data_IF_380821471848
#
_entry.id   IF_380821471848
#
_cell.length_a   1.000
_cell.length_b   1.000
_cell.length_c   1.000
_cell.angle_alpha   90.00
_cell.angle_beta   90.00
_cell.angle_gamma   90.00
#
_symmetry.space_group_name_H-M   'P 1'
#
loop_
_entity.id
_entity.type
_entity.pdbx_description
1 polymer ?
#
# COMPACT_ATOMS: atom_id res chain seq x y z
N UNK A 1 -5.06 -36.65 -37.26
CA UNK A 1 -4.85 -37.06 -36.08
C UNK A 1 -4.83 -36.27 -35.40
N UNK A 2 -6.08 -36.35 -34.21
CA UNK A 2 -5.75 -34.89 -32.76
C UNK A 2 -4.79 -35.05 -31.49
N UNK A 3 -4.28 -33.77 -32.24
CA UNK A 3 -3.41 -33.72 -30.64
C UNK A 3 -3.85 -33.18 -29.24
N UNK A 4 -5.09 -33.26 -29.10
CA UNK A 4 -5.73 -33.25 -27.68
C UNK A 4 -6.06 -34.22 -26.99
N UNK A 5 -6.15 -35.90 -27.90
CA UNK A 5 -6.56 -36.39 -27.18
C UNK A 5 -5.21 -37.13 -26.36
N UNK A 6 -3.75 -36.99 -26.87
CA UNK A 6 -2.77 -37.41 -25.91
C UNK A 6 -2.36 -36.83 -25.14
N UNK A 7 -3.11 -35.47 -24.69
CA UNK A 7 -3.06 -35.03 -23.59
C UNK A 7 -3.48 -35.41 -22.59
N UNK A 8 -4.90 -35.32 -22.65
CA UNK A 8 -6.02 -35.55 -21.27
C UNK A 8 -5.28 -37.36 -21.05
N UNK A 9 -5.47 -38.54 -21.92
CA UNK A 9 -4.30 -39.69 -21.71
C UNK A 9 -3.08 -39.95 -20.44
N UNK A 10 -2.15 -38.48 -20.52
CA UNK A 10 -1.36 -38.43 -20.13
C UNK A 10 -1.82 -37.95 -18.54
N UNK A 11 -2.58 -36.79 -18.72
CA UNK A 11 -3.20 -36.23 -17.46
C UNK A 11 -3.97 -37.20 -16.28
N UNK A 12 -4.74 -38.25 -17.05
CA UNK A 12 -5.31 -39.40 -16.30
C UNK A 12 -4.39 -40.09 -15.54
N UNK A 13 -3.13 -40.19 -16.45
CA UNK A 13 -2.00 -41.44 -15.61
C UNK A 13 -1.41 -41.03 -14.47
N UNK A 14 -1.06 -39.81 -14.60
CA UNK A 14 -0.09 -39.15 -13.21
C UNK A 14 -1.57 -38.89 -12.48
N UNK A 15 -2.77 -38.61 -12.40
CA UNK A 15 -3.98 -38.21 -11.32
C UNK A 15 -3.89 -40.05 -10.87
N UNK A 16 -3.73 -41.04 -11.52
CA UNK A 16 -3.65 -42.50 -11.04
C UNK A 16 -2.67 -42.99 -10.31
N UNK A 17 -1.35 -42.29 -10.67
CA UNK A 17 -0.23 -42.16 -9.91
C UNK A 17 -0.49 -41.39 -8.74
N UNK A 18 -1.18 -40.85 -8.64
CA UNK A 18 -0.78 -39.76 -7.25
C UNK A 18 -2.05 -40.58 -6.38
N UNK A 19 -2.69 -41.32 -6.95
CA UNK A 19 -3.84 -42.13 -5.95
C UNK A 19 -3.45 -43.43 -5.38
N UNK A 20 -2.20 -43.69 -6.31
CA UNK A 20 -1.43 -45.17 -5.81
C UNK A 20 -0.73 -44.46 -4.54
N UNK A 21 -0.21 -44.05 -4.53
CA UNK A 21 1.07 -43.86 -3.37
C UNK A 21 0.23 -42.67 -2.37
N UNK A 22 -1.10 -42.59 -1.94
CA UNK A 22 -1.26 -42.55 -0.48
C UNK A 22 -2.33 -42.92 0.43
N UNK A 23 -1.65 -43.29 1.86
CA UNK A 23 -2.78 -44.57 2.14
C UNK A 23 -4.00 -43.46 2.82
N UNK A 24 -5.27 -44.42 2.36
CA UNK A 24 -6.54 -43.55 2.99
C UNK A 24 -6.71 -44.80 4.07
N UNK A 25 -6.79 -43.95 5.24
CA UNK A 25 -7.66 -44.64 6.43
C UNK A 25 -8.59 -44.29 6.61
N UNK A 26 -9.96 -45.35 5.78
CA UNK A 26 -11.47 -44.14 7.43
C UNK A 26 -11.89 -44.81 8.07
N UNK A 27 -12.42 -44.33 9.33
CA UNK A 27 -13.55 -44.61 9.83
C UNK A 27 -13.97 -43.67 11.30
N UNK A 28 -15.22 -43.59 11.71
CA UNK A 28 -16.04 -42.45 12.34
C UNK A 28 -15.92 -43.00 13.77
N UNK A 29 -15.94 -41.84 14.54
CA UNK A 29 -16.36 -41.52 16.18
C UNK A 29 -17.51 -41.01 16.60
N UNK A 30 -17.96 -42.22 17.05
CA UNK A 30 -19.61 -41.84 17.89
C UNK A 30 -19.52 -41.82 19.76
N UNK A 31 -19.89 -40.92 19.64
CA UNK A 31 -19.88 -40.57 21.49
C UNK A 31 -20.60 -41.41 22.57
N UNK A 32 -19.97 -42.05 23.63
CA UNK A 32 -21.07 -42.19 24.88
C UNK A 32 -20.84 -41.90 25.93
N UNK A 33 -21.56 -41.86 26.70
CA UNK A 33 -21.15 -40.73 28.25
C UNK A 33 -20.90 -41.82 29.57
N UNK A 34 -20.20 -41.07 30.34
CA UNK A 34 -19.81 -41.83 31.74
C UNK A 34 -19.02 -42.77 32.10
N UNK A 35 -19.15 -42.95 33.70
CA UNK A 35 -19.36 -41.74 35.12
C UNK A 35 -17.97 -41.84 35.91
N UNK A 36 -18.21 -40.91 36.82
CA UNK A 36 -17.44 -40.66 38.05
C UNK A 36 -16.19 -40.13 38.43
N UNK A 37 -15.87 -38.88 39.39
CA UNK A 37 -17.13 -38.61 40.76
C UNK A 37 -16.24 -37.87 41.79
N UNK A 38 -16.30 -36.81 42.23
CA UNK A 38 -15.95 -36.05 43.54
C UNK A 38 -15.78 -34.60 43.36
N UNK A 39 -16.67 -33.52 43.56
CA UNK A 39 -17.34 -33.18 45.07
C UNK A 39 -16.99 -31.89 45.57
N UNK A 40 -17.85 -31.20 45.19
CA UNK A 40 -18.43 -30.53 46.75
C UNK A 40 -19.79 -29.94 46.35
N UNK A 41 -21.11 -30.32 47.25
CA UNK A 41 -22.35 -29.64 47.34
C UNK A 41 -22.98 -28.08 46.53
N UNK A 42 -23.84 -27.67 45.90
CA UNK A 42 -25.07 -26.71 46.74
C UNK A 42 -26.08 -27.83 47.44
N UNK A 43 -27.07 -26.95 48.07
CA UNK A 43 -28.01 -27.27 48.50
C UNK A 43 -29.20 -26.55 48.43
N UNK A 44 -30.40 -26.62 48.20
CA UNK A 44 -31.42 -25.80 47.48
C UNK A 44 -32.54 -26.10 48.57
N UNK A 45 -33.15 -24.83 49.75
CA UNK A 45 -34.82 -24.83 50.07
C UNK A 45 -35.24 -23.79 50.08
N UNK A 46 -36.57 -23.56 49.04
CA UNK A 46 -37.87 -23.02 48.83
C UNK A 46 -38.54 -22.45 50.59
N UNK A 47 -38.94 -21.15 50.34
CA UNK A 47 -40.43 -20.78 49.34
C UNK A 47 -41.11 -19.77 50.12
N UNK A 48 -41.87 -19.24 49.59
CA UNK A 48 -42.82 -18.25 49.64
C UNK A 48 -42.99 -17.03 51.32
N UNK A 49 -43.54 -15.99 51.33
CA UNK A 49 -44.15 -14.89 50.20
C UNK A 49 -44.72 -13.54 51.60
N UNK A 50 -44.96 -13.16 50.83
CA UNK A 50 -45.88 -11.83 51.16
C UNK A 50 -45.89 -10.68 51.62
N UNK A 51 -46.15 -9.53 50.57
CA UNK A 51 -47.07 -8.35 50.79
C UNK A 51 -46.21 -6.77 50.17
N UNK A 52 -46.44 -6.55 49.20
CA UNK A 52 -46.11 -5.27 48.98
C UNK A 52 -47.45 -4.55 49.67
N UNK A 53 -47.72 -2.75 49.48
CA UNK A 53 -47.23 -2.31 48.38
C UNK A 53 -46.84 -0.51 48.53
N UNK A 54 -46.72 0.30 47.73
CA UNK A 54 -47.14 1.75 47.40
C UNK A 54 -46.19 2.90 47.74
N UNK A 55 -45.64 3.36 46.17
CA UNK A 55 -45.29 4.57 46.24
C UNK A 55 -45.71 6.33 46.80
N UNK A 56 -45.40 7.22 46.60
CA UNK A 56 -45.80 8.28 45.97
C UNK A 56 -44.47 9.29 45.81
N UNK A 57 -44.93 9.58 44.24
CA UNK A 57 -44.01 10.81 43.89
C UNK A 57 -44.50 12.24 44.63
N UNK A 58 -43.50 12.70 44.45
CA UNK A 58 -43.38 14.30 43.70
C UNK A 58 -43.00 15.66 44.74
N UNK A 59 -42.12 16.56 44.33
CA UNK A 59 -42.00 17.98 44.30
C UNK A 59 -41.70 19.13 45.32
N UNK A 60 -40.59 19.80 44.47
CA UNK A 60 -39.89 21.18 45.22
C UNK A 60 -40.60 22.27 46.16
N UNK A 61 -39.75 22.24 46.49
CA UNK A 61 -39.06 23.57 47.68
C UNK A 61 -38.44 24.49 47.77
N UNK A 62 -38.10 25.75 46.85
CA UNK A 62 -37.04 26.31 47.74
C UNK A 62 -36.74 26.93 48.76
N UNK A 63 -35.36 27.37 49.32
CA UNK A 63 -35.14 27.94 50.04
C UNK A 63 -33.51 28.61 50.45
N UNK A 64 -33.79 30.04 50.38
CA UNK A 64 -32.17 31.01 50.13
C UNK A 64 -32.02 31.05 51.08
N UNK A 65 -30.54 30.79 51.92
CA UNK A 65 -29.52 31.66 52.71
C UNK A 65 -28.25 31.86 52.45
N UNK A 66 -27.61 33.10 52.91
CA UNK A 66 -26.30 33.52 51.90
C UNK A 66 -25.49 33.03 53.21
N UNK A 67 -23.63 32.57 52.76
CA UNK A 67 -22.87 33.03 53.81
C UNK A 67 -21.88 32.72 52.97
N UNK A 68 -20.45 33.82 52.54
CA UNK A 68 -19.29 33.90 51.40
C UNK A 68 -18.83 33.23 52.25
N UNK A 69 -17.74 32.69 51.41
CA UNK A 69 -16.25 32.15 51.30
C UNK A 69 -15.47 32.23 49.68
N UNK A 70 -14.48 33.87 49.91
CA UNK A 70 -13.49 33.93 48.51
C UNK A 70 -12.54 32.71 48.23
N UNK A 71 -12.02 32.10 47.17
CA UNK A 71 -11.02 31.55 47.59
C UNK A 71 -10.90 32.12 45.70
N UNK A 72 -9.41 31.82 45.44
CA UNK A 72 -8.46 33.02 44.16
C UNK A 72 -8.41 31.79 42.78
N UNK A 73 -8.32 32.98 41.89
CA UNK A 73 -8.56 32.62 40.59
C UNK A 73 -7.24 32.13 40.05
N UNK A 74 -7.17 30.65 40.15
CA UNK A 74 -6.08 30.00 39.21
C UNK A 74 -6.29 28.67 38.40
N UNK A 75 -6.96 29.24 37.22
CA UNK A 75 -7.82 28.37 35.83
C UNK A 75 -6.17 28.37 35.06
N UNK A 76 -5.52 27.03 35.53
CA UNK A 76 -4.33 26.77 33.94
C UNK A 76 -5.58 26.48 33.04
N UNK A 77 -4.97 27.00 32.15
CA UNK A 77 -6.31 26.78 30.78
C UNK A 77 -5.28 26.29 30.00
N UNK A 78 -4.63 24.91 30.13
CA UNK A 78 -4.10 23.87 29.52
C UNK A 78 -4.33 23.69 27.98
N UNK A 79 -4.43 24.74 27.32
CA UNK A 79 -4.42 24.49 25.80
C UNK A 79 -3.96 23.56 25.48
N UNK A 80 -4.40 22.08 25.26
CA UNK A 80 -4.11 21.35 24.23
C UNK A 80 -3.65 22.08 23.00
N UNK A 81 -2.21 22.35 23.00
CA UNK A 81 -1.90 22.45 21.60
C UNK A 81 -2.22 21.12 21.24
N UNK A 82 -2.99 20.69 19.80
CA UNK A 82 -3.08 19.84 19.16
C UNK A 82 -1.42 19.73 18.61
N UNK A 83 -0.52 18.83 19.45
CA UNK A 83 0.33 18.23 18.75
C UNK A 83 0.50 17.37 17.73
N UNK A 84 0.28 17.98 16.33
CA UNK A 84 0.25 17.56 15.25
C UNK A 84 1.05 16.31 15.08
N UNK A 85 0.22 15.38 15.00
CA UNK A 85 1.36 13.97 14.95
C UNK A 85 2.22 13.96 13.82
N UNK A 86 3.55 14.28 13.78
CA UNK A 86 4.52 14.00 12.46
C UNK A 86 3.87 13.10 11.69
N UNK A 87 4.44 13.35 10.23
CA UNK A 87 3.09 13.16 9.49
C UNK A 87 4.02 11.55 9.23
N UNK A 88 3.48 10.55 9.23
CA UNK A 88 3.55 9.43 8.68
C UNK A 88 4.43 9.12 7.25
N UNK A 89 5.22 8.33 7.46
CA UNK A 89 5.66 8.35 5.93
C UNK A 89 5.10 7.13 4.56
N UNK A 90 4.44 6.40 5.67
CA UNK A 90 3.78 5.03 4.96
C UNK A 90 2.38 4.44 5.39
N UNK A 91 1.46 4.49 4.40
CA UNK A 91 0.16 4.00 4.84
C UNK A 91 -0.98 5.29 4.69
N UNK A 92 -0.43 6.45 4.09
CA UNK A 92 -1.45 7.95 4.21
C UNK A 92 -1.23 7.88 2.67
N UNK A 93 -2.38 9.14 2.25
CA UNK A 93 -2.23 9.69 1.27
C UNK A 93 -1.18 10.44 0.74
N UNK A 94 -1.08 10.18 -0.49
CA UNK A 94 0.38 11.37 -1.03
C UNK A 94 0.09 12.75 -0.63
N UNK A 95 -0.78 13.40 -0.26
CA UNK A 95 -0.72 14.93 -0.16
C UNK A 95 -0.51 15.02 1.60
N UNK A 96 -1.04 13.98 2.38
CA UNK A 96 -0.29 14.16 3.86
C UNK A 96 0.89 13.34 3.93
N UNK A 97 1.72 12.86 2.93
CA UNK A 97 3.36 13.02 3.16
C UNK A 97 4.34 14.22 3.92
N UNK A 98 5.26 14.00 4.09
CA UNK A 98 6.03 15.03 3.97
C UNK A 98 6.72 15.43 2.79
N UNK A 99 6.15 16.86 2.73
CA UNK A 99 7.23 17.13 1.07
C UNK A 99 8.45 16.95 1.56
N UNK A 100 8.94 16.70 -0.13
CA UNK A 100 10.46 17.41 -0.08
C UNK A 100 10.51 18.60 -0.05
N UNK A 101 12.16 18.94 0.01
CA UNK A 101 12.90 20.37 -0.06
C UNK A 101 12.16 21.18 -1.47
N UNK A 102 12.48 20.46 -2.46
CA UNK A 102 12.92 20.40 -3.70
C UNK A 102 11.45 20.73 -4.26
N UNK A 103 10.78 19.91 -4.04
CA UNK A 103 9.64 19.72 -4.63
C UNK A 103 8.45 19.25 -3.62
N UNK A 104 7.61 19.94 -3.22
CA UNK A 104 6.47 19.82 -2.31
C UNK A 104 5.29 19.11 -2.79
N UNK A 105 4.93 18.81 -3.72
CA UNK A 105 3.89 17.96 -4.18
C UNK A 105 4.78 16.74 -4.43
N UNK A 106 5.99 16.25 -4.05
CA UNK A 106 6.58 15.31 -4.18
C UNK A 106 7.35 15.07 -2.51
N UNK A 107 6.49 13.49 -2.14
CA UNK A 107 6.63 12.92 -0.87
C UNK A 107 8.95 12.97 -0.47
N UNK A 108 8.85 13.40 0.40
CA UNK A 108 10.12 13.13 1.27
C UNK A 108 11.10 11.89 0.99
N UNK A 109 10.39 10.91 1.49
CA UNK A 109 11.09 9.89 1.33
C UNK A 109 11.47 9.29 -0.38
N UNK A 110 10.29 9.84 -1.04
CA UNK A 110 10.41 9.35 -2.53
C UNK A 110 11.95 9.62 -2.98
N UNK A 111 11.67 10.81 -2.63
CA UNK A 111 13.22 11.86 -3.11
C UNK A 111 14.41 11.37 -2.32
N UNK A 112 14.79 11.46 -1.13
CA UNK A 112 15.46 10.71 -0.39
C UNK A 112 16.01 9.30 -0.88
N UNK A 113 14.79 8.56 -1.33
CA UNK A 113 15.27 7.49 -1.66
C UNK A 113 15.64 7.06 -3.22
N UNK A 114 15.49 8.09 -4.36
CA UNK A 114 15.65 8.43 -5.38
C UNK A 114 17.21 8.63 -5.35
N UNK A 115 17.70 10.29 -4.76
CA UNK A 115 18.99 10.58 -4.71
C UNK A 115 19.90 9.76 -4.49
N UNK A 116 19.52 8.67 -3.22
CA UNK A 116 20.58 8.01 -2.41
C UNK A 116 21.03 6.60 -3.66
N UNK A 117 20.05 6.13 -4.70
CA UNK A 117 20.25 4.98 -5.75
C UNK A 117 20.87 6.05 -6.88
N UNK A 118 20.57 7.05 -7.35
CA UNK A 118 21.34 7.74 -8.13
C UNK A 118 22.81 8.32 -8.07
N UNK A 119 23.02 8.77 -6.31
CA UNK A 119 24.56 9.32 -5.73
C UNK A 119 24.89 7.67 -6.00
N UNK A 120 24.58 6.76 -5.95
CA UNK A 120 25.57 5.36 -5.39
C UNK A 120 25.11 4.33 -6.55
N UNK A 121 23.97 3.85 -7.00
CA UNK A 121 23.68 2.79 -7.82
C UNK A 121 23.29 3.15 -9.33
N UNK A 122 23.79 3.81 -9.89
CA UNK A 122 23.69 4.34 -11.22
C UNK A 122 24.54 3.29 -11.99
N UNK A 123 25.57 2.26 -11.61
CA UNK A 123 25.87 1.30 -11.75
C UNK A 123 26.12 -0.36 -10.97
N UNK A 124 25.19 -0.03 -10.02
CA UNK A 124 25.06 -1.55 -9.22
C UNK A 124 23.89 -2.52 -10.22
N UNK A 125 24.48 -3.26 -10.53
CA UNK A 125 24.15 -3.99 -11.06
C UNK A 125 22.68 -5.04 -10.86
N UNK A 126 21.76 -4.76 -11.80
CA UNK A 126 20.44 -5.34 -11.35
C UNK A 126 19.67 -4.43 -9.87
N UNK A 127 19.81 -3.46 -10.17
CA UNK A 127 19.22 -2.25 -9.11
C UNK A 127 17.82 -2.26 -9.02
N UNK A 128 17.11 -2.13 -8.44
CA UNK A 128 15.28 -2.55 -8.35
C UNK A 128 15.00 -4.02 -8.71
N UNK A 129 15.54 -4.66 -9.35
CA UNK A 129 15.29 -5.82 -9.35
C UNK A 129 16.06 -6.67 -8.12
N UNK A 130 16.95 -6.82 -7.77
CA UNK A 130 17.34 -7.42 -6.54
C UNK A 130 16.86 -6.90 -5.50
N UNK A 131 15.68 -7.78 -4.44
CA UNK A 131 15.35 -7.52 -3.42
C UNK A 131 16.23 -7.36 -1.88
N UNK A 132 16.44 -6.16 -1.61
CA UNK A 132 16.91 -6.27 -0.14
C UNK A 132 16.26 -6.78 1.20
N UNK A 133 17.18 -6.65 2.14
CA UNK A 133 16.81 -7.73 3.11
C UNK A 133 15.23 -7.05 4.11
N UNK A 134 14.35 -7.51 3.52
CA UNK A 134 12.70 -7.70 4.23
C UNK A 134 12.47 -6.85 5.76
N UNK A 135 13.75 -7.53 6.61
CA UNK A 135 13.80 -7.24 8.07
C UNK A 135 13.98 -5.44 8.27
N UNK A 136 14.89 -5.33 7.31
CA UNK A 136 15.63 -3.61 7.14
C UNK A 136 14.60 -3.24 6.81
N UNK A 137 13.62 -3.29 5.82
CA UNK A 137 13.36 -2.51 5.05
C UNK A 137 11.91 -1.90 6.07
N UNK A 138 11.31 -3.28 6.34
CA UNK A 138 10.31 -3.28 7.81
C UNK A 138 10.97 -2.14 8.52
N UNK A 139 12.42 -2.09 9.28
CA UNK A 139 12.61 -1.39 10.14
C UNK A 139 13.18 0.06 9.61
N UNK A 140 13.16 0.05 8.81
CA UNK A 140 13.52 1.72 8.39
C UNK A 140 12.16 2.34 8.15
N UNK A 141 10.95 1.46 7.22
CA UNK A 141 9.45 1.91 7.86
C UNK A 141 8.96 2.32 9.02
N UNK A 142 9.12 1.46 9.41
CA UNK A 142 8.90 1.96 11.40
C UNK A 142 9.38 3.22 11.63
N UNK A 143 10.74 3.44 11.42
CA UNK A 143 11.13 4.48 11.75
C UNK A 143 10.98 5.88 11.07
N UNK A 144 10.45 5.59 9.62
CA UNK A 144 10.27 6.51 8.96
C UNK A 144 8.60 6.97 9.06
N UNK A 145 8.10 6.26 10.10
CA UNK A 145 6.50 6.48 10.61
C UNK A 145 6.46 6.79 12.11
N UNK A 146 7.78 6.88 12.64
CA UNK A 146 7.86 7.68 13.91
C UNK A 146 7.52 9.22 14.05
N UNK A 147 7.27 9.63 12.07
CA UNK A 147 7.38 10.81 12.07
C UNK A 147 9.27 12.02 12.41
N UNK A 148 9.71 11.11 11.90
CA UNK A 148 11.74 12.52 11.69
C UNK A 148 10.91 13.66 10.97
N UNK A 149 11.38 14.86 11.35
CA UNK A 149 11.47 15.91 10.35
C UNK A 149 12.58 15.55 9.41
N UNK A 150 13.27 14.91 9.28
CA UNK A 150 14.70 14.72 8.24
C UNK A 150 14.98 13.01 8.21
N UNK A 151 15.47 12.93 7.53
CA UNK A 151 16.03 11.22 6.98
C UNK A 151 17.55 11.43 7.41
N UNK A 152 18.05 10.90 8.04
CA UNK A 152 19.54 10.21 8.34
C UNK A 152 19.89 9.48 7.60
N UNK A 153 20.59 10.24 6.52
CA UNK A 153 20.86 9.29 5.41
C UNK A 153 22.53 8.35 5.67
N UNK A 154 23.08 9.01 7.00
CA UNK A 154 24.06 8.48 7.43
C UNK A 154 23.80 6.98 8.07
N UNK A 155 22.60 6.64 8.61
CA UNK A 155 22.18 5.36 8.95
C UNK A 155 23.14 4.19 8.16
N UNK A 156 23.54 3.26 8.69
CA UNK A 156 24.42 2.10 7.94
C UNK A 156 22.92 1.19 7.64
N UNK A 157 21.60 1.27 7.21
CA UNK A 157 20.47 0.43 6.90
C UNK A 157 20.66 1.52 5.59
N UNK A 158 20.84 2.68 5.13
CA UNK A 158 20.72 3.57 4.74
C UNK A 158 22.06 3.42 3.61
N UNK A 159 22.88 2.48 3.90
CA UNK A 159 24.23 2.01 3.03
C UNK A 159 23.58 0.52 1.91
N UNK A 160 22.94 0.21 2.33
CA UNK A 160 22.17 -0.87 1.23
C UNK A 160 21.47 -0.68 -0.01
N UNK A 161 21.78 -0.57 -1.24
CA UNK A 161 21.02 0.24 -1.90
C UNK A 161 19.85 -0.87 -2.47
N UNK A 162 19.85 -2.55 -2.06
CA UNK A 162 19.05 -3.21 -2.53
C UNK A 162 17.78 -2.83 -1.45
N UNK A 163 17.92 -2.26 0.01
CA UNK A 163 17.27 -2.09 0.68
C UNK A 163 16.30 -0.88 0.43
N UNK A 164 16.98 0.03 0.08
CA UNK A 164 16.90 1.66 -0.24
C UNK A 164 15.66 1.12 -1.69
N UNK A 165 16.15 0.94 -2.66
CA UNK A 165 15.07 -0.01 -3.80
C UNK A 165 14.08 -0.43 -3.69
N UNK A 166 13.94 -1.29 -2.82
CA UNK A 166 12.50 -2.16 -1.69
C UNK A 166 12.09 -1.47 -1.05
N UNK A 167 12.22 -0.83 -0.18
CA UNK A 167 11.81 0.51 0.54
C UNK A 167 11.21 1.70 -0.09
N UNK A 168 11.63 2.13 -1.59
CA UNK A 168 10.71 3.03 -2.78
C UNK A 168 9.68 2.07 -2.88
N UNK A 169 9.55 0.88 -3.62
CA UNK A 169 8.62 -0.14 -3.81
C UNK A 169 7.28 -0.37 -3.05
N UNK A 170 8.05 -0.70 -1.44
CA UNK A 170 6.97 -0.50 -0.82
C UNK A 170 6.33 0.98 -0.31
N UNK A 171 7.02 1.84 -0.23
CA UNK A 171 6.01 3.06 0.08
C UNK A 171 5.15 3.16 -1.19
N UNK A 172 5.35 2.93 -2.54
CA UNK A 172 4.30 3.32 -3.44
C UNK A 172 3.35 1.75 -3.39
N UNK A 173 3.45 0.29 -2.80
CA UNK A 173 2.77 -0.20 -3.08
C UNK A 173 1.81 -0.28 -1.95
N UNK A 174 2.15 0.64 -0.97
CA UNK A 174 1.27 0.89 0.74
C UNK A 174 0.61 2.07 0.90
N UNK A 175 0.67 2.88 -0.61
CA UNK A 175 0.10 4.19 -1.20
C UNK A 175 -1.60 3.49 -0.55
N UNK A 176 -2.45 3.88 0.28
CA UNK A 176 -3.79 4.09 -0.11
C UNK A 176 -4.90 4.00 -1.24
N UNK A 177 -4.27 5.06 -2.28
CA UNK A 177 -4.78 5.23 -3.22
C UNK A 177 -3.41 4.96 -4.56
N UNK A 178 -3.44 3.87 -5.44
CA UNK A 178 -2.44 3.69 -5.89
C UNK A 178 -1.70 5.06 -6.84
N UNK A 179 -0.66 5.43 -7.34
CA UNK A 179 0.29 6.61 -8.33
C UNK A 179 -0.67 6.57 -9.64
N UNK A 180 -1.81 5.93 -10.20
CA UNK A 180 -2.55 6.13 -11.46
C UNK A 180 -3.62 5.78 -11.12
N UNK A 181 -4.13 5.89 -9.74
CA UNK A 181 -5.76 6.43 -9.20
C UNK A 181 -6.58 5.46 -9.43
N UNK A 182 -7.24 4.86 -8.88
CA UNK A 182 -8.45 3.81 -8.93
C UNK A 182 -9.41 4.15 -9.97
N UNK A 183 -9.64 5.52 -9.96
CA UNK A 183 -10.66 6.24 -10.94
C UNK A 183 -10.17 5.92 -12.41
N UNK A 184 -9.17 6.43 -12.77
CA UNK A 184 -8.48 6.25 -14.38
C UNK A 184 -7.70 4.81 -14.11
N UNK A 185 -7.56 3.63 -13.57
CA UNK A 185 -6.91 2.53 -13.62
C UNK A 185 -7.29 1.56 -15.07
N UNK A 186 -8.73 1.81 -15.25
CA UNK A 186 -9.47 1.57 -16.34
C UNK A 186 -9.13 1.99 -17.73
N UNK A 187 -9.06 3.27 -17.54
CA UNK A 187 -8.67 4.56 -19.01
C UNK A 187 -7.17 4.48 -19.29
N UNK A 188 -6.56 3.70 -18.30
CA UNK A 188 -5.22 4.17 -18.81
C UNK A 188 -4.68 2.45 -19.16
N UNK A 189 -5.48 1.19 -18.93
CA UNK A 189 -5.73 0.19 -19.99
C UNK A 189 -6.46 0.02 -20.88
N UNK A 190 -7.31 0.62 -21.06
CA UNK A 190 -8.03 1.07 -22.60
C UNK A 190 -6.81 1.80 -23.45
N UNK A 191 -6.58 2.68 -22.48
CA UNK A 191 -5.56 4.02 -23.57
C UNK A 191 -4.11 3.08 -24.40
N UNK A 192 -3.79 2.15 -23.38
CA UNK A 192 -2.49 1.62 -23.98
C UNK A 192 -2.54 0.74 -25.18
N UNK A 193 -4.52 -0.48 -25.10
CA UNK A 193 -4.82 -0.97 -25.97
C UNK A 193 -5.20 -0.09 -27.25
N UNK A 194 -4.83 1.37 -27.28
CA UNK A 194 -5.15 1.18 -28.79
C UNK A 194 -4.28 1.32 -30.23
N UNK A 195 -4.34 0.77 -31.33
CA UNK A 195 -3.82 0.09 -31.82
C UNK A 195 -3.00 1.44 -32.78
N UNK A 196 -3.98 2.35 -33.09
CA UNK A 196 -2.52 3.55 -33.43
C UNK A 196 -1.86 4.28 -32.39
N UNK A 197 -0.61 4.26 -32.65
CA UNK A 197 0.61 4.48 -31.78
C UNK A 197 0.32 6.23 -31.47
N UNK A 198 0.07 6.81 -32.19
CA UNK A 198 0.24 8.20 -32.21
C UNK A 198 -1.24 8.88 -31.37
N UNK A 199 -2.19 8.24 -31.51
CA UNK A 199 -3.69 8.14 -30.72
C UNK A 199 -3.41 7.72 -28.65
N UNK A 200 -2.88 6.41 -29.22
CA UNK A 200 -2.38 6.12 -27.79
C UNK A 200 -1.89 6.90 -27.15
N UNK A 201 -0.41 7.19 -28.03
CA UNK A 201 0.74 8.40 -26.84
C UNK A 201 0.13 9.61 -26.50
N UNK A 202 -1.06 10.15 -27.23
CA UNK A 202 -1.92 11.27 -26.92
C UNK A 202 -2.78 10.85 -25.88
N UNK A 203 -3.49 9.94 -25.75
CA UNK A 203 -4.11 9.61 -24.97
C UNK A 203 -3.77 9.43 -23.37
N UNK A 204 -2.66 8.66 -23.59
CA UNK A 204 -1.63 7.94 -22.43
C UNK A 204 -1.44 9.69 -21.65
N UNK A 205 -1.19 10.44 -22.33
CA UNK A 205 -0.84 11.98 -21.57
C UNK A 205 -1.64 12.77 -21.34
N UNK A 206 -2.87 12.57 -21.92
CA UNK A 206 -3.83 13.70 -21.36
C UNK A 206 -4.19 12.94 -20.07
N UNK A 207 -4.20 11.37 -20.02
CA UNK A 207 -4.61 11.09 -18.67
C UNK A 207 -3.79 11.32 -17.89
N UNK A 208 -1.97 11.12 -17.87
CA UNK A 208 -1.21 11.62 -16.99
C UNK A 208 -1.71 12.97 -16.32
N UNK A 209 -1.72 13.77 -17.15
CA UNK A 209 -1.99 15.50 -17.18
C UNK A 209 -3.17 15.84 -16.54
N UNK A 210 -4.29 14.66 -16.45
CA UNK A 210 -4.86 15.14 -15.55
C UNK A 210 -5.06 13.80 -14.25
N UNK A 211 -4.17 13.68 -14.29
CA UNK A 211 -3.50 13.30 -12.37
C UNK A 211 -3.84 14.46 -11.57
N UNK A 212 -4.17 14.20 -10.28
CA UNK A 212 -4.13 15.04 -8.88
C UNK A 212 -2.37 15.64 -9.25
N UNK A 213 -2.40 16.70 -8.53
CA UNK A 213 -0.98 17.56 -8.54
C UNK A 213 0.33 16.68 -8.26
N UNK A 214 -0.29 16.39 -6.14
CA UNK A 214 0.45 15.40 -5.69
C UNK A 214 1.26 14.07 -6.83
N UNK A 215 -0.04 13.37 -7.51
CA UNK A 215 0.39 12.48 -8.10
C UNK A 215 0.63 12.64 -9.72
N UNK A 216 0.52 13.69 -10.00
CA UNK A 216 1.04 13.62 -11.33
C UNK A 216 2.54 14.41 -11.19
N UNK A 217 3.15 15.07 -10.09
CA UNK A 217 4.59 15.44 -9.88
C UNK A 217 5.37 14.26 -9.10
N UNK A 218 4.61 13.49 -8.37
CA UNK A 218 5.37 11.99 -7.84
C UNK A 218 5.48 11.75 -9.05
N UNK A 219 5.07 11.02 -10.02
CA UNK A 219 4.88 9.91 -10.98
C UNK A 219 6.01 10.61 -11.76
N UNK A 220 6.25 11.83 -12.13
CA UNK A 220 6.98 13.38 -13.17
C UNK A 220 8.63 12.97 -12.77
N UNK A 221 8.57 12.80 -11.55
CA UNK A 221 9.71 12.96 -10.14
C UNK A 221 10.26 11.23 -10.41
N UNK A 222 9.32 10.01 -10.49
CA UNK A 222 9.66 8.76 -10.30
C UNK A 222 10.22 8.43 -11.77
N UNK A 223 9.50 8.55 -12.57
CA UNK A 223 9.36 8.00 -14.21
C UNK A 223 11.10 9.10 -14.61
N UNK A 224 11.44 10.16 -13.92
CA UNK A 224 12.38 10.51 -14.44
C UNK A 224 13.73 10.25 -14.02
N UNK A 225 13.77 9.46 -12.44
CA UNK A 225 14.46 9.18 -11.76
C UNK A 225 14.88 7.36 -12.64
N UNK A 226 13.81 6.88 -12.82
CA UNK A 226 13.74 5.46 -14.04
C UNK A 226 14.44 5.77 -14.95
N UNK A 227 14.40 6.82 -16.09
CA UNK A 227 14.93 7.58 -17.19
C UNK A 227 16.42 7.30 -16.89
N UNK A 228 17.09 7.79 -16.17
CA UNK A 228 18.61 8.07 -15.43
C UNK A 228 18.94 6.89 -14.94
N UNK A 229 18.55 5.87 -14.46
CA UNK A 229 18.64 4.36 -14.52
C UNK A 229 18.99 4.00 -15.70
N UNK A 230 17.87 4.03 -16.12
CA UNK A 230 17.66 3.27 -17.84
C UNK A 230 19.08 3.61 -18.60
N UNK A 231 19.38 5.10 -18.51
CA UNK A 231 20.59 5.81 -19.59
C UNK A 231 21.72 4.68 -19.16
N UNK A 232 21.72 4.20 -17.94
CA UNK A 232 22.94 3.46 -17.19
C UNK A 232 22.80 2.41 -17.66
N UNK A 233 21.75 1.91 -18.25
CA UNK A 233 21.66 0.33 -18.46
C UNK A 233 22.79 -0.85 -19.02
N UNK A 234 23.97 -0.05 -19.72
CA UNK A 234 24.84 -0.33 -20.19
C UNK A 234 25.68 -0.76 -18.80
N UNK A 235 25.70 -0.26 -17.83
CA UNK A 235 26.51 -0.49 -16.53
C UNK A 235 25.26 -1.64 -15.84
N UNK A 236 24.45 -0.87 -15.27
CA UNK A 236 23.48 -1.64 -13.96
C UNK A 236 22.41 -2.72 -14.65
N UNK A 237 22.47 -3.20 -16.37
CA UNK A 237 21.60 -4.26 -16.77
C UNK A 237 20.75 -3.95 -16.58
N UNK A 238 19.73 -2.65 -16.27
CA UNK A 238 18.02 -2.19 -15.83
C UNK A 238 18.12 -1.36 -17.07
N UNK A 239 17.40 -2.07 -18.04
CA UNK A 239 17.11 -1.36 -19.65
C UNK A 239 15.21 -0.80 -18.89
N UNK A 240 14.82 0.24 -19.98
CA UNK A 240 13.77 0.45 -19.39
C UNK A 240 12.67 -0.96 -19.12
N UNK A 241 12.59 -1.62 -20.12
CA UNK A 241 11.56 -2.85 -19.82
C UNK A 241 11.69 -3.81 -18.67
N UNK A 242 12.99 -3.88 -18.01
CA UNK A 242 13.34 -4.58 -16.91
C UNK A 242 12.97 -3.76 -15.63
N UNK A 243 13.22 -2.11 -15.58
CA UNK A 243 12.37 -1.61 -14.73
C UNK A 243 11.18 -1.74 -14.97
N UNK A 244 10.56 -1.39 -15.69
CA UNK A 244 8.64 -2.12 -15.93
C UNK A 244 8.21 -3.00 -15.18
N UNK A 245 9.01 -4.06 -15.66
CA UNK A 245 8.20 -5.38 -15.19
C UNK A 245 8.27 -5.43 -13.70
N UNK A 246 9.43 -4.40 -12.99
CA UNK A 246 9.43 -4.57 -11.29
C UNK A 246 8.23 -3.59 -10.69
N UNK A 247 8.15 -1.92 -11.61
CA UNK A 247 7.53 -1.22 -11.32
C UNK A 247 5.75 -1.08 -11.84
N UNK A 248 6.05 -1.80 -13.04
CA UNK A 248 4.40 -1.88 -13.59
C UNK A 248 3.29 -2.68 -12.54
N UNK A 249 3.59 -3.52 -11.90
CA UNK A 249 2.60 -4.06 -10.36
C UNK A 249 2.68 -3.15 -9.30
N UNK A 250 3.88 -2.79 -9.40
CA UNK A 250 3.61 -1.77 -8.15
C UNK A 250 3.42 -0.08 -8.04
N UNK A 251 3.37 0.49 -9.52
CA UNK A 251 2.71 1.64 -10.14
C UNK A 251 1.12 1.40 -10.60
N UNK A 252 0.78 0.88 -11.17
CA UNK A 252 -0.32 0.51 -12.25
C UNK A 252 -1.04 -0.82 -11.66
N UNK A 253 -1.93 -0.85 -10.66
CA UNK A 253 -2.58 -1.42 -9.53
C UNK A 253 -3.85 -0.63 -9.30
N UNK A 254 -5.10 -1.23 -9.32
CA UNK A 254 -5.52 -1.00 -8.08
C UNK A 254 -5.61 -0.97 -6.66
N UNK A 255 -6.68 -0.20 -5.86
CA UNK A 255 -6.41 -0.73 -3.98
C UNK A 255 -7.03 -1.86 -3.68
N UNK A 256 -7.74 -2.06 -4.42
CA UNK A 256 -8.24 -3.81 -4.75
C UNK A 256 -7.75 -5.00 -5.19
N UNK A 257 -7.49 -5.92 -4.47
CA UNK A 257 -6.60 -6.83 -5.01
C UNK A 257 -8.01 -7.44 -5.76
N UNK A 258 -8.00 -7.49 -7.26
CA UNK A 258 -8.79 -8.30 -7.85
C UNK A 258 -7.59 -8.90 -8.49
N UNK A 259 -7.87 -10.25 -8.70
CA UNK A 259 -7.00 -11.50 -8.93
C UNK A 259 -6.96 -11.95 -10.43
N UNK A 260 -8.56 -11.43 -10.95
CA UNK A 260 -8.57 -11.57 -12.82
C UNK A 260 -7.74 -10.28 -13.13
N UNK A 261 -7.77 -9.47 -12.48
CA UNK A 261 -6.97 -8.12 -13.24
C UNK A 261 -5.60 -7.50 -13.09
N UNK A 262 -4.94 -8.35 -12.10
CA UNK A 262 -3.69 -8.39 -11.64
C UNK A 262 -3.13 -9.50 -13.08
N UNK A 263 -4.06 -10.36 -13.30
CA UNK A 263 -3.44 -11.45 -14.93
C UNK A 263 -3.91 -10.80 -15.94
N UNK A 264 -4.75 -10.50 -16.47
CA UNK A 264 -5.25 -9.91 -17.68
C UNK A 264 -4.75 -8.74 -18.50
N UNK A 265 -4.57 -7.94 -16.93
CA UNK A 265 -4.08 -6.51 -17.27
C UNK A 265 -2.26 -6.41 -16.68
N UNK A 266 -1.67 -7.60 -16.59
CA UNK A 266 -0.53 -7.65 -16.42
C UNK A 266 0.29 -6.93 -17.49
N UNK A 267 0.04 -7.10 -18.57
CA UNK A 267 1.29 -6.66 -19.93
C UNK A 267 0.62 -5.41 -20.31
N UNK A 268 -0.16 -4.37 -19.71
CA UNK A 268 -0.68 -3.35 -20.03
C UNK A 268 0.45 -2.47 -19.13
N UNK A 269 -0.34 -3.23 -17.68
CA UNK A 269 0.60 -2.72 -16.39
C UNK A 269 2.43 -2.26 -16.80
N UNK A 270 2.91 -3.20 -17.30
CA UNK A 270 4.61 -3.13 -17.51
C UNK A 270 4.26 -2.79 -18.93
N UNK A 271 3.97 -2.37 -20.10
CA UNK A 271 3.64 -1.73 -20.96
C UNK A 271 3.74 -0.32 -21.06
N UNK A 272 2.41 0.18 -20.13
CA UNK A 272 2.58 1.72 -19.54
C UNK A 272 3.82 2.06 -19.17
N UNK A 273 4.43 1.61 -18.09
CA UNK A 273 5.19 1.80 -17.64
C UNK A 273 6.86 2.11 -18.37
N UNK A 274 7.30 0.99 -19.14
CA UNK A 274 7.90 0.97 -19.86
C UNK A 274 7.69 2.00 -21.38
N UNK A 275 6.40 2.37 -21.58
CA UNK A 275 6.54 3.60 -22.30
C UNK A 275 7.04 4.64 -21.92
N UNK A 276 6.69 5.02 -20.43
CA UNK A 276 7.06 6.45 -20.02
C UNK A 276 8.38 6.70 -19.23
N UNK A 277 9.24 5.50 -19.47
CA UNK A 277 10.46 5.40 -18.77
C UNK A 277 11.13 5.80 -20.78
N UNK A 278 10.74 5.35 -21.29
CA UNK A 278 11.19 5.41 -22.93
C UNK A 278 10.56 6.99 -23.21
N UNK A 279 9.82 7.96 -23.27
CA UNK A 279 9.17 8.72 -23.63
C UNK A 279 8.80 9.48 -22.62
N UNK A 280 9.89 9.93 -21.43
CA UNK A 280 9.44 10.74 -20.35
C UNK A 280 9.49 12.28 -20.68
N UNK A 281 10.53 12.80 -21.73
CA UNK A 281 10.39 14.05 -21.98
C UNK A 281 9.11 14.06 -22.46
N UNK A 282 8.87 13.52 -23.72
CA UNK A 282 7.42 13.97 -24.07
C UNK A 282 6.32 14.08 -22.98
N UNK A 283 6.17 13.19 -22.42
CA UNK A 283 5.09 12.70 -21.15
C UNK A 283 4.61 13.94 -20.79
N UNK A 284 6.14 14.65 -20.04
CA UNK A 284 6.16 15.78 -18.95
C UNK A 284 7.07 17.00 -19.68
N UNK A 285 6.61 17.13 -21.09
CA UNK A 285 7.00 18.43 -21.38
C UNK A 285 6.00 19.64 -21.84
N UNK A 286 5.95 20.72 -21.25
CA UNK A 286 4.79 22.00 -21.28
C UNK A 286 4.48 22.13 -23.02
N UNK A 287 5.33 21.93 -23.60
CA UNK A 287 5.18 21.97 -25.18
C UNK A 287 4.26 21.57 -25.51
N UNK A 288 2.86 21.95 -25.70
CA UNK A 288 1.37 21.53 -26.29
C UNK A 288 1.56 21.34 -27.85
N UNK A 289 0.95 20.44 -28.24
CA UNK A 289 0.85 20.28 -29.31
C UNK A 289 -0.02 20.45 -30.51
N UNK A 290 1.33 21.89 -30.68
CA UNK A 290 0.68 23.01 -31.62
C UNK A 290 0.77 22.60 -32.88
N UNK A 291 0.35 21.05 -33.39
CA UNK A 291 0.39 20.47 -34.43
C UNK A 291 -0.50 19.35 -34.75
N UNK A 292 -1.59 19.90 -34.61
CA UNK A 292 -2.67 19.32 -35.59
C UNK A 292 -4.40 19.95 -35.87
N UNK A 293 -4.05 20.89 -36.72
CA UNK A 293 -5.41 21.79 -36.83
C UNK A 293 -5.30 21.55 -38.57
#
# INVERSE_FOLDING_TARGET
>A
QDPGFASQALISKKLNDYRKVSPAGTKPDSSPKGPRGLGIRAEFLKQAGTSAPRSPRQDAAVTKDESSSQKAPWGINIMKKNKKSAPRAFGVRLEECQPAPDNKNVPLIVEACCKVVEDRGLEYMGIYRVPGNNAVVSSLQEQLNKGATEINLQDERWQDLNVISSLLKSFFRKLPEPLFTDDKYNDFIEANRIEDASERMRTLRKLIRDLPGHYYETLKFLVGHLKTIADHSEKNKMEPRNLALVFGPTLVRTSEDNMTDMVTHMPDRYKIVETLIQHSDWFFSDKEDKGEK
#
